data_IF_815239935018
#
_entry.id   IF_815239935018
#
_cell.length_a   1.000
_cell.length_b   1.000
_cell.length_c   1.000
_cell.angle_alpha   90.00
_cell.angle_beta   90.00
_cell.angle_gamma   90.00
#
_symmetry.space_group_name_H-M   'P 1'
#
loop_
_entity.id
_entity.type
_entity.pdbx_description
1 polymer ?
#
# COMPACT_ATOMS: atom_id res chain seq x y z
N UNK A 1 47.06 -30.25 -10.61
CA UNK A 1 46.28 -29.08 -9.48
C UNK A 1 44.86 -29.09 -9.99
N UNK A 2 43.86 -30.16 -9.31
CA UNK A 2 42.66 -30.67 -9.28
C UNK A 2 41.90 -29.42 -9.11
N UNK A 3 40.86 -28.80 -9.96
CA UNK A 3 40.44 -27.94 -8.86
C UNK A 3 38.87 -28.60 -8.86
N UNK A 4 38.64 -28.53 -7.56
CA UNK A 4 37.38 -28.54 -6.83
C UNK A 4 36.21 -27.84 -7.68
N UNK A 5 35.57 -28.45 -8.65
CA UNK A 5 34.27 -27.84 -9.25
C UNK A 5 33.42 -28.12 -7.37
N UNK A 6 33.43 -27.38 -7.06
CA UNK A 6 32.28 -27.18 -6.07
C UNK A 6 30.66 -27.13 -6.39
N UNK A 7 30.46 -28.12 -6.86
CA UNK A 7 29.05 -28.22 -7.50
C UNK A 7 27.99 -27.20 -6.83
N UNK A 8 27.82 -25.62 -7.15
CA UNK A 8 27.04 -24.89 -6.19
C UNK A 8 25.45 -25.80 -6.17
N UNK A 9 24.74 -25.70 -4.95
CA UNK A 9 23.49 -25.93 -5.33
C UNK A 9 22.52 -24.89 -5.31
N UNK A 10 22.11 -24.24 -6.94
CA UNK A 10 21.62 -23.69 -7.63
C UNK A 10 19.81 -24.07 -6.88
N UNK A 11 19.28 -22.72 -6.12
CA UNK A 11 17.68 -23.16 -5.94
C UNK A 11 17.38 -23.47 -6.68
N UNK A 12 15.77 -24.34 -6.69
CA UNK A 12 15.33 -24.59 -7.92
C UNK A 12 13.65 -24.34 -8.00
N UNK A 13 13.54 -24.10 -6.48
CA UNK A 13 11.83 -23.42 -5.81
C UNK A 13 12.16 -22.51 -5.00
N UNK A 14 11.18 -21.56 -5.17
CA UNK A 14 10.76 -20.67 -4.35
C UNK A 14 11.28 -20.81 -2.78
N UNK A 15 10.22 -21.77 -2.25
CA UNK A 15 10.88 -22.15 -0.55
C UNK A 15 12.11 -22.43 -0.09
N UNK A 16 13.38 -22.70 -1.61
CA UNK A 16 14.68 -22.31 -1.06
C UNK A 16 14.98 -21.23 -0.48
N UNK A 17 14.33 -19.93 -1.38
CA UNK A 17 14.36 -18.61 -0.83
C UNK A 17 13.65 -18.36 0.70
N UNK A 18 12.92 -19.08 0.83
CA UNK A 18 11.95 -18.97 2.45
C UNK A 18 12.55 -20.03 3.60
N UNK A 19 13.07 -21.14 3.40
CA UNK A 19 14.26 -21.45 4.19
C UNK A 19 15.34 -20.64 3.81
N UNK A 20 16.03 -20.06 3.25
CA UNK A 20 17.32 -18.93 3.43
C UNK A 20 16.64 -18.14 4.21
N UNK A 21 15.35 -17.05 4.30
CA UNK A 21 14.62 -16.02 4.99
C UNK A 21 14.85 -16.99 6.66
N UNK A 22 14.24 -17.90 6.79
CA UNK A 22 14.37 -18.67 7.79
C UNK A 22 15.56 -18.77 8.84
N UNK A 23 16.52 -19.14 7.76
CA UNK A 23 17.60 -19.42 8.61
C UNK A 23 18.44 -18.08 8.65
N UNK A 24 18.32 -16.98 8.12
CA UNK A 24 18.69 -15.61 9.14
C UNK A 24 18.18 -15.34 9.89
N UNK A 25 16.28 -15.51 9.96
CA UNK A 25 15.89 -15.24 11.13
C UNK A 25 16.21 -16.06 12.15
N UNK A 26 17.10 -17.45 11.79
CA UNK A 26 17.70 -18.12 13.35
C UNK A 26 19.01 -17.61 13.63
N UNK A 27 19.44 -16.78 12.89
CA UNK A 27 21.09 -16.80 13.13
C UNK A 27 20.81 -15.41 13.66
N UNK A 28 20.33 -14.82 13.43
CA UNK A 28 19.64 -13.08 14.16
C UNK A 28 18.87 -13.49 15.59
N UNK A 29 18.09 -15.09 15.93
CA UNK A 29 17.74 -15.29 17.00
C UNK A 29 16.15 -14.92 17.00
N UNK A 30 15.53 -13.94 15.98
CA UNK A 30 14.31 -13.57 15.37
C UNK A 30 13.52 -14.85 15.26
N UNK A 31 12.16 -15.00 16.32
CA UNK A 31 11.25 -15.69 16.41
C UNK A 31 9.96 -15.59 16.33
N UNK A 32 9.80 -13.84 15.78
CA UNK A 32 8.47 -13.50 16.44
C UNK A 32 8.40 -12.91 14.77
N UNK A 33 8.31 -14.49 14.35
CA UNK A 33 7.61 -13.99 12.58
C UNK A 33 6.14 -14.92 11.97
N UNK A 34 5.19 -14.42 11.38
CA UNK A 34 4.27 -15.06 10.96
C UNK A 34 4.59 -15.81 9.59
N UNK A 35 4.29 -16.51 8.61
CA UNK A 35 3.86 -17.17 7.35
C UNK A 35 3.27 -16.98 6.84
N UNK A 36 2.71 -16.52 5.51
CA UNK A 36 1.85 -16.29 4.95
C UNK A 36 0.44 -16.09 5.45
N UNK A 37 -0.72 -17.04 5.27
CA UNK A 37 -1.69 -16.58 6.10
C UNK A 37 -1.91 -16.53 7.73
N UNK A 38 -0.98 -17.04 8.67
CA UNK A 38 -0.68 -16.89 9.70
C UNK A 38 -0.54 -15.39 10.54
N UNK A 39 -0.58 -14.82 9.89
CA UNK A 39 -0.57 -13.48 10.62
C UNK A 39 -1.87 -12.83 11.34
N UNK A 40 -1.53 -12.04 12.28
CA UNK A 40 -2.66 -11.78 12.73
C UNK A 40 -4.20 -11.08 12.33
N UNK A 41 -5.35 -11.40 13.03
CA UNK A 41 -6.33 -11.20 12.62
C UNK A 41 -6.34 -9.58 11.90
N UNK A 42 -5.55 -8.56 12.66
CA UNK A 42 -5.52 -7.19 12.49
C UNK A 42 -4.89 -6.67 11.13
N UNK A 43 -3.76 -7.23 11.38
CA UNK A 43 -3.22 -7.25 10.05
C UNK A 43 -3.66 -7.94 8.81
N UNK A 44 -3.91 -9.09 8.84
CA UNK A 44 -5.21 -10.00 7.70
C UNK A 44 -6.02 -9.19 7.47
N UNK A 45 -7.13 -8.54 7.88
CA UNK A 45 -8.29 -7.75 7.86
C UNK A 45 -7.02 -6.22 7.28
N UNK A 46 -6.63 -5.79 7.62
CA UNK A 46 -6.04 -4.68 6.74
C UNK A 46 -5.72 -4.91 5.70
N UNK A 47 -5.12 -5.89 5.31
CA UNK A 47 -4.49 -6.30 3.84
C UNK A 47 -5.77 -6.75 2.78
N UNK A 48 -6.21 -7.46 3.65
CA UNK A 48 -8.02 -7.96 2.86
C UNK A 48 -8.97 -6.73 2.02
N UNK A 49 -8.54 -5.75 3.00
CA UNK A 49 -9.60 -4.20 2.93
C UNK A 49 -8.57 -3.35 1.66
N UNK A 50 -7.52 -3.33 1.74
CA UNK A 50 -6.63 -2.71 0.40
C UNK A 50 -6.27 -3.41 -0.73
N UNK A 51 -6.07 -4.56 -0.24
CA UNK A 51 -6.17 -5.69 -1.38
C UNK A 51 -7.80 -4.79 -2.15
N UNK A 52 -9.24 -4.95 -1.71
CA UNK A 52 -10.28 -4.97 -2.47
C UNK A 52 -10.09 -3.84 -3.15
N UNK A 53 -9.68 -2.31 -2.25
CA UNK A 53 -9.41 -1.29 -3.02
C UNK A 53 -8.94 -0.93 -3.99
N UNK A 54 -7.55 -1.59 -3.64
CA UNK A 54 -6.31 -1.58 -5.29
C UNK A 54 -6.70 -2.33 -6.37
N UNK A 55 -7.43 -3.49 -6.27
CA UNK A 55 -8.12 -4.26 -7.31
C UNK A 55 -9.37 -3.46 -7.74
N UNK A 56 -9.53 -2.84 -7.20
CA UNK A 56 -10.82 -1.54 -7.91
C UNK A 56 -10.28 -0.54 -8.15
N UNK A 57 -8.99 -0.09 -8.07
CA UNK A 57 -8.21 1.09 -8.70
C UNK A 57 -7.76 0.46 -9.83
N UNK A 58 -7.27 -0.71 -9.96
CA UNK A 58 -7.01 -1.38 -11.28
C UNK A 58 -8.11 -1.78 -12.26
N UNK A 59 -8.89 -2.08 -12.02
CA UNK A 59 -10.11 -2.27 -12.47
C UNK A 59 -10.29 -1.06 -13.57
N UNK A 60 -10.68 0.11 -13.09
CA UNK A 60 -10.61 1.42 -13.83
C UNK A 60 -9.67 1.69 -14.08
N UNK A 61 -8.37 1.74 -14.34
CA UNK A 61 -7.36 1.85 -15.15
C UNK A 61 -7.54 0.84 -16.34
N UNK A 62 -8.32 -0.34 -16.06
CA UNK A 62 -8.71 -1.68 -17.38
C UNK A 62 -8.15 -2.94 -16.93
N UNK A 63 -7.29 -2.91 -16.04
CA UNK A 63 -6.50 -3.82 -15.58
C UNK A 63 -7.37 -4.99 -14.94
N UNK A 64 -7.46 -5.70 -15.69
CA UNK A 64 -8.53 -7.00 -14.67
C UNK A 64 -7.78 -8.11 -14.51
N UNK A 65 -7.53 -8.47 -12.72
CA UNK A 65 -7.05 -9.30 -12.10
C UNK A 65 -8.22 -10.80 -12.19
N UNK A 66 -7.28 -11.90 -12.18
CA UNK A 66 -8.14 -13.07 -12.36
C UNK A 66 -7.33 -13.95 -11.37
N UNK A 67 -7.63 -14.22 -9.70
CA UNK A 67 -7.26 -15.28 -9.02
C UNK A 67 -6.07 -14.65 -7.70
N UNK A 68 -6.20 -15.89 -7.29
CA UNK A 68 -4.78 -16.11 -5.65
C UNK A 68 -5.27 -14.70 -4.97
N UNK A 69 -5.14 -15.59 -3.63
CA UNK A 69 -4.70 -14.57 -2.38
C UNK A 69 -3.86 -14.32 -2.25
N UNK A 70 -4.11 -12.73 -2.35
CA UNK A 70 -2.54 -11.53 -2.12
C UNK A 70 -2.58 -12.22 -0.32
N UNK A 71 -0.93 -12.64 -0.52
CA UNK A 71 -0.94 -12.73 1.00
C UNK A 71 1.05 -12.32 0.88
N UNK A 72 1.83 -11.96 2.03
CA UNK A 72 3.23 -11.96 2.20
C UNK A 72 3.74 -13.34 2.13
N UNK A 73 4.88 -13.34 1.97
CA UNK A 73 5.77 -14.69 2.45
C UNK A 73 6.03 -15.62 4.27
N UNK A 74 6.40 -13.82 4.39
CA UNK A 74 6.38 -13.02 6.08
C UNK A 74 6.11 -11.89 6.69
N UNK A 75 5.79 -12.35 7.46
CA UNK A 75 5.58 -10.36 8.58
C UNK A 75 5.64 -10.91 9.68
N UNK A 76 6.08 -9.86 10.14
CA UNK A 76 6.82 -9.37 11.59
C UNK A 76 5.84 -8.01 12.30
N UNK A 77 4.87 -8.45 13.21
CA UNK A 77 3.90 -7.91 14.01
C UNK A 77 4.41 -7.06 15.37
N UNK A 78 5.64 -8.11 16.06
CA UNK A 78 6.79 -7.35 17.61
C UNK A 78 7.14 -6.37 17.52
N UNK A 79 7.33 -5.30 16.18
CA UNK A 79 7.71 -3.75 16.35
C UNK A 79 6.74 -2.87 16.18
N UNK A 80 7.40 -1.19 16.34
CA UNK A 80 6.20 -0.55 16.39
C UNK A 80 5.60 -0.37 15.04
N UNK A 81 5.93 -0.67 13.97
CA UNK A 81 5.06 -0.67 12.70
C UNK A 81 5.48 -2.32 11.93
N UNK A 82 4.59 -2.49 11.35
CA UNK A 82 4.44 -4.35 10.73
C UNK A 82 5.82 -3.94 9.59
N UNK A 83 6.36 -5.51 9.54
CA UNK A 83 7.22 -5.83 8.56
C UNK A 83 6.55 -7.04 7.61
N UNK A 84 6.58 -6.79 6.29
CA UNK A 84 6.44 -7.25 5.68
C UNK A 84 7.35 -7.76 4.00
N UNK A 85 7.52 -8.91 3.98
CA UNK A 85 8.48 -9.56 3.46
C UNK A 85 7.75 -10.32 2.16
N UNK A 86 8.54 -10.10 0.91
CA UNK A 86 8.05 -11.07 -0.13
C UNK A 86 9.38 -11.34 -0.81
N UNK A 87 9.44 -12.93 -1.59
CA UNK A 87 10.59 -13.38 -1.85
C UNK A 87 10.40 -14.02 -3.15
N UNK A 88 11.20 -14.66 -4.12
CA UNK A 88 10.93 -14.83 -5.68
C UNK A 88 12.34 -15.10 -5.80
N UNK A 89 12.26 -16.49 -6.24
CA UNK A 89 13.02 -17.43 -7.08
C UNK A 89 13.75 -16.62 -8.35
N UNK A 90 14.88 -15.97 -8.05
CA UNK A 90 16.26 -15.76 -9.19
C UNK A 90 16.09 -14.32 -8.81
N UNK A 91 17.65 -13.85 -8.90
CA UNK A 91 18.07 -12.46 -8.58
C UNK A 91 17.57 -11.15 -9.20
N UNK A 92 17.37 -11.71 -10.79
CA UNK A 92 16.79 -10.60 -11.88
C UNK A 92 14.80 -10.71 -11.37
N UNK A 93 14.58 -11.28 -10.47
CA UNK A 93 13.27 -10.54 -9.91
C UNK A 93 13.15 -10.05 -8.37
N UNK A 94 14.05 -9.43 -8.07
CA UNK A 94 14.05 -8.41 -7.10
C UNK A 94 13.58 -7.18 -7.14
N UNK A 95 13.49 -6.60 -8.36
CA UNK A 95 12.59 -5.56 -8.31
C UNK A 95 12.35 -5.25 -10.15
N UNK A 96 10.84 -4.78 -9.96
CA UNK A 96 10.94 -3.97 -11.27
C UNK A 96 10.37 -2.40 -11.66
N UNK A 97 11.40 -1.84 -12.33
CA UNK A 97 11.37 -0.62 -12.16
C UNK A 97 11.03 0.33 -13.05
N UNK A 98 10.69 1.32 -13.61
CA UNK A 98 10.16 2.25 -14.50
C UNK A 98 10.36 3.54 -14.02
N UNK A 99 11.64 4.63 -14.54
CA UNK A 99 11.57 5.79 -14.50
C UNK A 99 11.57 5.79 -13.14
N UNK A 100 12.72 5.16 -12.66
CA UNK A 100 13.08 5.69 -11.01
C UNK A 100 12.04 4.69 -9.46
N UNK A 101 10.62 4.31 -10.40
CA UNK A 101 10.08 4.24 -9.57
C UNK A 101 9.31 2.24 -9.69
N UNK A 102 8.70 1.75 -8.61
CA UNK A 102 8.65 0.55 -8.82
C UNK A 102 7.23 0.43 -9.18
N UNK A 103 7.16 -0.67 -10.04
CA UNK A 103 5.99 -0.69 -11.48
C UNK A 103 5.03 -1.68 -10.62
N UNK A 104 3.85 -1.21 -10.86
CA UNK A 104 2.46 -1.59 -9.70
C UNK A 104 1.43 -2.21 -10.88
N UNK A 105 1.74 -2.46 -11.63
CA UNK A 105 0.79 -3.48 -13.03
C UNK A 105 1.07 -5.04 -12.62
N UNK A 106 -0.11 -5.59 -12.24
CA UNK A 106 -0.02 -6.69 -11.66
C UNK A 106 0.44 -7.73 -12.04
N UNK A 107 0.98 -7.99 -13.24
CA UNK A 107 2.32 -9.04 -13.10
C UNK A 107 3.49 -8.48 -12.97
N UNK A 108 4.12 -7.45 -12.72
CA UNK A 108 5.39 -6.68 -12.01
C UNK A 108 5.16 -7.01 -10.54
N UNK A 109 3.95 -6.74 -9.43
CA UNK A 109 3.04 -7.33 -8.06
C UNK A 109 3.95 -8.75 -8.34
N UNK A 110 3.16 -9.57 -8.89
CA UNK A 110 3.08 -10.80 -8.50
C UNK A 110 4.45 -11.77 -9.08
N UNK A 111 5.57 -11.04 -9.93
CA UNK A 111 6.74 -11.79 -10.57
C UNK A 111 7.55 -11.25 -9.61
N UNK A 112 7.77 -10.05 -8.93
CA UNK A 112 8.65 -9.69 -7.87
C UNK A 112 8.39 -9.33 -6.84
N UNK A 113 9.61 -9.42 -6.18
CA UNK A 113 9.74 -9.21 -4.71
C UNK A 113 9.13 -8.35 -3.84
N UNK A 114 10.61 -7.00 -3.90
CA UNK A 114 9.97 -5.29 -4.29
C UNK A 114 8.37 -4.87 -4.37
N UNK A 115 8.24 -5.35 -5.69
CA UNK A 115 7.09 -4.65 -6.23
C UNK A 115 5.78 -5.77 -5.36
N UNK A 116 5.74 -6.73 -5.31
CA UNK A 116 4.84 -7.59 -4.09
C UNK A 116 4.81 -6.70 -2.86
N UNK A 117 5.89 -6.92 -1.74
CA UNK A 117 5.98 -6.57 -0.59
C UNK A 117 5.93 -4.79 -0.24
N UNK A 118 6.28 -3.88 -1.60
CA UNK A 118 5.37 -2.51 -1.61
C UNK A 118 3.78 -2.62 -1.33
N UNK A 119 3.72 -3.36 -2.05
CA UNK A 119 2.26 -3.31 -3.14
C UNK A 119 1.05 -4.20 -1.74
N UNK A 120 1.84 -5.12 -0.64
CA UNK A 120 1.24 -5.44 0.54
C UNK A 120 1.24 -4.17 1.87
N UNK A 121 2.58 -3.56 1.56
CA UNK A 121 2.85 -2.48 2.84
C UNK A 121 1.39 -1.54 2.14
N UNK A 122 1.49 -0.98 1.38
CA UNK A 122 0.48 -0.11 0.20
C UNK A 122 -1.04 -0.52 0.45
N UNK A 123 -1.69 -1.94 1.14
CA UNK A 123 -2.57 -2.21 1.29
C UNK A 123 -3.03 -2.04 2.92
N UNK A 124 -1.76 -2.23 3.48
CA UNK A 124 -2.05 -2.46 4.62
C UNK A 124 -2.25 -1.07 5.21
N UNK A 125 -1.67 -0.15 4.64
CA UNK A 125 -1.72 1.43 4.88
C UNK A 125 -2.97 1.76 4.51
N UNK A 126 -3.41 1.28 2.91
CA UNK A 126 -4.81 2.10 2.31
C UNK A 126 -5.96 1.39 3.09
N UNK A 127 -6.24 0.77 4.25
CA UNK A 127 -7.26 0.13 5.15
C UNK A 127 -7.53 1.36 6.20
N UNK A 128 -6.58 2.41 6.21
CA UNK A 128 -5.87 3.06 7.67
C UNK A 128 -6.01 2.00 8.48
N UNK A 129 -5.61 0.84 8.67
CA UNK A 129 -5.07 0.58 10.09
C UNK A 129 -3.89 0.85 10.63
N UNK A 130 -2.62 1.09 9.55
CA UNK A 130 -1.51 0.92 9.55
C UNK A 130 -1.11 2.72 8.89
N UNK A 131 -0.23 3.06 9.35
CA UNK A 131 0.02 4.19 8.55
C UNK A 131 1.69 4.23 7.78
N UNK A 132 2.08 3.51 8.23
CA UNK A 132 3.75 2.95 8.09
C UNK A 132 4.05 1.47 8.12
N UNK A 133 4.81 1.09 7.28
CA UNK A 133 5.17 -0.77 7.23
C UNK A 133 6.46 -0.34 6.49
N UNK A 134 7.52 -1.77 6.89
CA UNK A 134 8.70 -1.73 6.70
C UNK A 134 8.25 -2.85 5.34
N UNK A 135 8.61 -2.52 3.95
CA UNK A 135 8.32 -4.08 3.26
C UNK A 135 10.01 -4.21 2.40
N UNK A 136 9.90 -5.22 2.58
CA UNK A 136 11.64 -6.58 2.36
C UNK A 136 11.27 -7.05 0.87
N UNK A 137 11.61 -6.81 0.17
CA UNK A 137 11.93 -7.75 -1.12
C UNK A 137 13.16 -8.48 -1.37
N UNK A 138 13.29 -9.60 -1.06
CA UNK A 138 14.29 -10.66 -1.39
C UNK A 138 14.29 -12.11 -2.57
N UNK A 139 15.29 -11.37 -3.24
CA UNK A 139 15.33 -12.21 -4.08
C UNK A 139 16.71 -13.17 -4.83
N UNK A 140 16.75 -14.32 -4.93
CA UNK A 140 18.29 -15.06 -5.12
C UNK A 140 17.87 -16.12 -5.55
N UNK A 141 19.13 -17.30 -6.27
CA UNK A 141 19.17 -18.36 -6.92
C UNK A 141 19.90 -19.62 -6.01
N UNK A 142 20.59 -19.36 -5.01
CA UNK A 142 21.71 -19.79 -4.22
C UNK A 142 21.86 -19.01 -2.85
N UNK A 143 22.55 -19.71 -1.96
CA UNK A 143 22.72 -19.13 -0.29
C UNK A 143 24.10 -17.92 -0.71
N UNK A 144 24.67 -17.92 -1.61
CA UNK A 144 25.87 -16.96 -2.28
C UNK A 144 25.08 -15.66 -3.00
N UNK A 145 24.24 -15.91 -3.61
CA UNK A 145 23.35 -14.89 -4.68
C UNK A 145 22.42 -14.50 -4.42
N UNK A 146 22.13 -13.81 -3.07
CA UNK A 146 20.63 -13.67 -2.21
C UNK A 146 21.01 -11.78 -2.42
N UNK A 147 19.86 -11.16 -3.16
CA UNK A 147 19.93 -10.04 -3.23
C UNK A 147 18.80 -9.45 -2.43
N UNK A 148 18.73 -8.45 -1.26
CA UNK A 148 17.81 -7.47 -0.36
C UNK A 148 17.58 -6.35 -0.27
N UNK A 149 16.41 -5.84 -0.57
CA UNK A 149 16.07 -4.01 -0.88
C UNK A 149 15.10 -4.06 -0.19
N UNK A 150 15.42 -2.92 1.07
CA UNK A 150 14.25 -2.56 2.32
C UNK A 150 13.79 -1.47 2.00
N UNK A 151 12.29 -0.95 2.13
CA UNK A 151 11.79 0.00 2.15
C UNK A 151 10.83 0.45 2.81
N UNK A 152 10.65 1.84 3.32
CA UNK A 152 10.25 2.79 4.48
C UNK A 152 8.84 2.83 3.61
N UNK A 153 7.59 2.21 3.33
CA UNK A 153 6.57 2.97 3.42
C UNK A 153 5.77 3.87 4.11
N UNK A 154 5.44 4.79 3.83
CA UNK A 154 4.87 5.41 4.62
C UNK A 154 3.14 6.19 3.84
N UNK A 155 2.77 5.76 3.01
CA UNK A 155 1.57 5.97 2.63
C UNK A 155 0.90 4.80 1.45
N UNK A 156 -0.28 5.08 0.75
CA UNK A 156 -0.77 4.07 -0.30
C UNK A 156 -0.94 4.71 -1.57
N UNK A 157 0.05 5.56 -1.67
CA UNK A 157 0.64 6.08 -3.34
C UNK A 157 1.88 6.07 -3.78
N UNK A 158 1.97 6.22 -5.03
CA UNK A 158 3.02 5.54 -6.03
C UNK A 158 4.20 6.50 -5.71
N UNK A 159 4.31 7.26 -4.54
CA UNK A 159 5.47 8.29 -4.35
C UNK A 159 6.28 7.61 -3.14
N UNK A 160 5.38 7.29 -1.54
CA UNK A 160 4.66 7.24 -0.34
C UNK A 160 5.83 5.80 -0.01
N UNK A 161 6.76 5.68 -0.29
CA UNK A 161 8.18 4.67 -0.07
C UNK A 161 9.36 5.37 -0.44
N UNK A 162 10.48 5.11 0.58
CA UNK A 162 11.95 5.34 0.24
C UNK A 162 12.90 4.05 0.55
N UNK A 163 13.33 3.55 -0.38
CA UNK A 163 14.43 2.91 -0.30
C UNK A 163 15.38 3.20 0.95
N UNK A 164 15.22 2.35 1.28
CA UNK A 164 16.74 2.06 2.92
C UNK A 164 18.01 2.02 2.32
N UNK A 165 18.46 2.32 1.73
CA UNK A 165 19.99 1.92 0.82
C UNK A 165 20.88 1.44 1.84
N UNK A 166 20.91 1.78 2.89
CA UNK A 166 22.18 1.49 4.12
C UNK A 166 21.56 0.14 4.59
N UNK A 167 20.46 -0.58 4.58
CA UNK A 167 19.88 -1.85 5.29
C UNK A 167 20.08 -2.69 3.56
N UNK A 168 20.90 -3.82 4.02
CA UNK A 168 21.19 -5.02 2.57
C UNK A 168 21.10 -6.78 3.54
N UNK A 169 20.72 -6.45 4.90
CA UNK A 169 20.40 -7.64 5.57
C UNK A 169 19.40 -7.66 6.07
N UNK A 170 19.03 -8.42 6.98
CA UNK A 170 18.14 -8.84 8.15
C UNK A 170 18.78 -8.67 9.36
N UNK A 171 19.75 -8.13 9.79
CA UNK A 171 20.22 -7.73 11.19
C UNK A 171 19.14 -6.98 11.83
N UNK A 172 18.86 -5.62 11.46
CA UNK A 172 17.83 -4.76 11.92
C UNK A 172 16.84 -5.31 12.65
N UNK A 173 15.98 -6.28 12.09
CA UNK A 173 15.13 -7.42 12.55
C UNK A 173 15.15 -7.95 14.01
N UNK A 174 16.62 -8.04 14.65
CA UNK A 174 17.45 -9.04 15.89
C UNK A 174 15.93 -8.52 16.98
N UNK A 175 16.07 -7.58 17.33
CA UNK A 175 15.50 -6.85 18.44
C UNK A 175 15.05 -5.35 18.35
N UNK A 176 13.87 -5.01 19.43
CA UNK A 176 13.56 -3.38 19.21
C UNK A 176 14.33 -2.51 19.51
N UNK A 177 15.74 -2.36 19.49
CA UNK A 177 16.56 -1.90 19.38
C UNK A 177 17.28 -1.61 18.57
N UNK A 178 18.01 -2.63 17.70
CA UNK A 178 18.34 -2.50 15.84
C UNK A 178 17.40 -2.01 15.38
N UNK A 179 15.82 -2.58 15.69
CA UNK A 179 15.17 -1.90 14.87
C UNK A 179 14.12 -0.36 15.41
N UNK A 180 14.97 -0.06 15.86
CA UNK A 180 14.66 1.18 16.22
C UNK A 180 15.50 2.42 15.83
N UNK A 181 16.86 1.67 15.99
CA UNK A 181 17.75 2.93 15.05
C UNK A 181 17.44 2.32 13.65
N UNK A 182 17.13 1.27 12.75
CA UNK A 182 16.70 1.51 12.04
C UNK A 182 15.77 2.16 11.39
N UNK A 183 15.07 2.55 12.39
CA UNK A 183 13.63 2.85 12.46
C UNK A 183 13.67 4.90 12.12
N UNK A 184 14.84 4.91 12.95
CA UNK A 184 15.45 6.15 12.89
C UNK A 184 15.90 6.73 11.68
N UNK A 185 16.67 5.95 11.16
CA UNK A 185 17.19 5.92 9.82
C UNK A 185 16.33 5.91 8.61
N UNK A 186 15.49 5.29 8.59
CA UNK A 186 14.19 5.09 7.96
C UNK A 186 13.40 5.90 7.26
N UNK A 187 13.22 6.85 8.45
CA UNK A 187 11.96 7.82 8.27
C UNK A 187 12.43 9.18 8.01
N UNK A 188 10.95 9.46 7.59
CA UNK A 188 11.77 11.35 6.46
C UNK A 188 12.39 12.10 7.51
N UNK A 189 13.06 12.78 6.63
CA UNK A 189 13.63 13.81 7.33
C UNK A 189 12.70 15.34 6.85
N UNK A 190 13.05 16.14 7.82
CA UNK A 190 12.08 17.34 7.46
C UNK A 190 12.08 17.94 6.08
N UNK A 191 13.64 17.83 5.61
CA UNK A 191 13.37 17.99 4.03
C UNK A 191 12.71 17.41 3.00
N UNK A 192 12.93 15.99 3.45
CA UNK A 192 12.20 14.68 2.78
C UNK A 192 10.79 15.22 2.64
N UNK A 193 10.04 15.15 3.79
CA UNK A 193 8.81 15.31 4.26
C UNK A 193 8.18 16.86 3.10
N UNK A 194 8.99 17.91 3.42
CA UNK A 194 8.79 19.56 2.48
C UNK A 194 8.63 18.73 1.27
N UNK A 195 9.56 18.33 0.77
CA UNK A 195 9.73 17.51 -0.79
C UNK A 195 8.47 16.93 -1.35
N UNK A 196 8.21 15.90 -0.26
CA UNK A 196 6.66 14.95 -0.56
C UNK A 196 5.61 16.14 -0.22
N UNK A 197 5.69 17.10 0.86
CA UNK A 197 4.49 18.04 0.07
C UNK A 197 4.45 18.91 -0.60
N UNK A 198 5.64 19.44 -1.58
CA UNK A 198 6.21 20.21 -2.68
C UNK A 198 4.99 19.15 -3.87
N UNK A 199 5.89 17.77 -3.91
CA UNK A 199 5.20 17.33 -5.50
C UNK A 199 3.99 16.72 -5.02
N UNK A 200 3.27 16.70 -3.53
CA UNK A 200 1.62 16.49 -3.37
C UNK A 200 0.78 17.19 -3.95
N UNK A 201 1.55 18.84 -3.48
CA UNK A 201 0.54 19.90 -3.93
C UNK A 201 0.94 20.22 -5.25
N UNK A 202 1.79 19.77 -6.22
CA UNK A 202 1.95 19.66 -7.73
C UNK A 202 0.78 19.13 -8.66
N UNK A 203 0.92 18.12 -7.55
CA UNK A 203 -0.03 16.44 -8.65
C UNK A 203 -1.74 17.09 -8.19
N UNK A 204 -2.06 17.23 -6.74
CA UNK A 204 -3.28 18.09 -6.74
C UNK A 204 -3.61 19.32 -7.65
N UNK A 205 -2.75 20.18 -7.89
CA UNK A 205 -2.85 21.20 -8.81
C UNK A 205 -2.66 20.46 -10.36
N UNK A 206 -2.27 19.70 -10.50
CA UNK A 206 -2.52 19.15 -11.73
C UNK A 206 -4.21 18.24 -11.93
N UNK A 207 -4.78 17.77 -10.82
CA UNK A 207 -5.71 17.01 -11.28
C UNK A 207 -6.95 18.08 -10.91
N UNK A 208 -6.57 19.31 -9.95
CA UNK A 208 -7.49 20.25 -10.35
C UNK A 208 -7.95 20.90 -11.48
N UNK A 209 -6.63 21.13 -12.09
CA UNK A 209 -6.73 21.48 -13.70
C UNK A 209 -7.27 20.66 -14.49
N UNK A 210 -7.69 19.42 -14.37
CA UNK A 210 -7.88 18.43 -15.10
C UNK A 210 -9.18 18.42 -15.25
N UNK A 211 -9.67 18.13 -13.72
CA UNK A 211 -11.59 18.06 -13.52
C UNK A 211 -11.71 19.46 -13.33
N UNK A 212 -11.50 20.64 -13.38
CA UNK A 212 -11.69 21.70 -14.13
C UNK A 212 -11.80 22.45 -15.16
N UNK A 213 -11.15 21.47 -15.94
CA UNK A 213 -11.32 21.15 -17.64
C UNK A 213 -12.21 20.46 -18.22
N UNK A 214 -12.63 19.02 -17.57
CA UNK A 214 -13.54 18.30 -17.47
C UNK A 214 -15.01 19.53 -17.38
N UNK A 215 -15.13 19.34 -16.32
CA UNK A 215 -16.81 19.91 -15.86
C UNK A 215 -16.45 21.30 -17.08
N UNK A 216 -15.31 22.00 -17.20
CA UNK A 216 -16.13 22.96 -18.61
C UNK A 216 -16.50 22.55 -20.00
N UNK A 217 -15.94 21.59 -20.50
CA UNK A 217 -16.25 20.96 -21.13
C UNK A 217 -17.84 20.23 -21.26
N UNK A 218 -17.99 20.13 -20.33
CA UNK A 218 -19.50 19.73 -19.67
C UNK A 218 -20.19 20.98 -19.73
N UNK A 219 -19.86 21.86 -19.83
CA UNK A 219 -21.07 22.88 -19.91
C UNK A 219 -21.39 23.62 -18.03
N UNK A 220 -20.65 22.93 -17.54
CA UNK A 220 -20.73 23.14 -16.19
C UNK A 220 -20.30 24.75 -15.54
N UNK A 221 -20.83 25.56 -15.31
CA UNK A 221 -20.40 27.16 -14.75
C UNK A 221 -19.52 27.05 -14.00
N UNK A 222 -18.73 28.25 -13.62
CA UNK A 222 -17.74 28.26 -12.55
C UNK A 222 -18.26 28.29 -10.81
N UNK A 223 -19.38 29.31 -11.12
CA UNK A 223 -20.20 28.52 -9.66
C UNK A 223 -20.48 27.26 -9.30
N UNK A 224 -21.60 26.69 -10.32
CA UNK A 224 -21.86 25.44 -10.54
C UNK A 224 -20.66 24.33 -9.87
N UNK A 225 -19.02 24.51 -10.04
CA UNK A 225 -17.83 23.37 -9.84
C UNK A 225 -17.97 23.75 -8.86
N UNK A 226 -18.10 24.61 -8.23
CA UNK A 226 -17.86 25.21 -6.32
C UNK A 226 -18.76 24.08 -5.94
N UNK A 227 -19.81 23.91 -6.13
CA UNK A 227 -21.50 23.33 -5.42
C UNK A 227 -20.81 21.99 -5.42
N UNK A 228 -20.57 21.50 -6.94
CA UNK A 228 -20.82 19.33 -7.45
C UNK A 228 -19.55 19.27 -6.39
N UNK A 229 -17.74 20.08 -6.17
CA UNK A 229 -16.91 19.48 -5.49
C UNK A 229 -17.29 19.44 -3.91
N UNK A 230 -17.90 20.28 -3.61
CA UNK A 230 -18.22 20.63 -2.25
C UNK A 230 -19.38 19.71 -1.96
N UNK A 231 -20.23 19.31 -2.91
CA UNK A 231 -21.26 18.38 -2.41
C UNK A 231 -20.53 16.76 -2.67
N UNK A 232 -19.75 16.74 -3.29
CA UNK A 232 -18.99 15.20 -3.21
C UNK A 232 -18.27 15.36 -1.88
N UNK A 233 -17.40 16.11 -1.90
CA UNK A 233 -16.71 15.77 -0.33
C UNK A 233 -17.34 15.40 0.67
N UNK A 234 -18.65 16.68 0.61
CA UNK A 234 -19.73 16.08 1.96
C UNK A 234 -20.11 15.03 1.89
N UNK A 235 -20.57 14.26 1.06
CA UNK A 235 -21.06 13.08 0.43
C UNK A 235 -20.08 11.76 0.55
N UNK A 236 -18.55 12.07 0.66
CA UNK A 236 -17.80 11.10 1.01
C UNK A 236 -17.44 11.14 2.44
N UNK A 237 -18.26 11.65 3.30
CA UNK A 237 -17.75 12.09 4.91
C UNK A 237 -18.70 11.20 5.57
N UNK A 238 -17.82 9.63 6.64
CA UNK A 238 -18.80 9.01 7.39
C UNK A 238 -19.93 9.46 8.42
N UNK A 239 -21.13 9.04 8.76
CA UNK A 239 -21.71 9.51 9.53
C UNK A 239 -21.97 8.93 10.31
N UNK A 240 -21.01 9.39 11.66
CA UNK A 240 -20.26 8.92 12.65
C UNK A 240 -19.86 7.06 12.67
N UNK A 241 -20.55 6.48 13.27
CA UNK A 241 -20.60 5.28 13.18
C UNK A 241 -21.48 4.43 12.69
N UNK A 242 -22.44 5.03 12.12
CA UNK A 242 -23.72 4.91 11.71
C UNK A 242 -23.95 4.26 9.90
N UNK A 243 -23.06 5.00 9.19
CA UNK A 243 -23.01 4.71 7.58
C UNK A 243 -21.85 5.06 7.28
N UNK A 244 -21.06 4.63 6.42
CA UNK A 244 -19.70 5.51 5.62
C UNK A 244 -20.16 6.14 4.17
N UNK A 245 -18.92 7.28 4.66
CA UNK A 245 -19.13 7.86 3.24
C UNK A 245 -19.09 7.35 1.81
N UNK A 246 -20.00 8.14 0.43
CA UNK A 246 -20.04 7.61 -0.38
C UNK A 246 -18.56 7.07 -1.30
N UNK A 247 -18.20 6.13 -2.29
CA UNK A 247 -17.22 5.94 -2.60
C UNK A 247 -17.70 6.11 -4.13
N UNK A 248 -16.67 6.05 -5.01
CA UNK A 248 -17.43 6.04 -6.37
C UNK A 248 -17.94 4.73 -6.75
N UNK A 249 -17.88 3.42 -5.91
CA UNK A 249 -18.51 2.19 -6.68
C UNK A 249 -20.25 2.02 -5.92
N UNK A 250 -20.27 3.62 -4.70
CA UNK A 250 -21.89 3.45 -4.45
C UNK A 250 -22.44 4.14 -5.63
N UNK A 251 -22.12 4.71 -6.60
CA UNK A 251 -22.44 5.63 -7.74
C UNK A 251 -23.17 4.74 -9.06
N UNK A 252 -23.84 4.39 -9.44
CA UNK A 252 -23.96 2.98 -9.94
C UNK A 252 -24.75 3.16 -11.92
N UNK A 253 -25.00 4.87 -11.32
CA UNK A 253 -26.01 5.45 -12.60
C UNK A 253 -27.15 4.84 -12.74
N UNK A 254 -27.95 4.03 -12.10
CA UNK A 254 -29.22 4.05 -12.19
C UNK A 254 -30.27 5.11 -12.79
N UNK A 255 -30.98 4.88 -13.27
CA UNK A 255 -32.04 5.94 -13.88
C UNK A 255 -33.21 5.28 -13.43
N UNK A 256 -33.43 5.31 -12.02
CA UNK A 256 -34.77 4.69 -11.21
C UNK A 256 -35.20 5.70 -10.35
N UNK A 257 -36.31 6.08 -9.95
CA UNK A 257 -36.88 7.12 -8.86
C UNK A 257 -36.18 7.20 -7.56
N UNK A 258 -35.60 7.90 -6.93
CA UNK A 258 -35.27 7.82 -5.71
C UNK A 258 -33.66 6.90 -5.54
N UNK A 259 -33.29 6.31 -6.37
CA UNK A 259 -32.14 5.43 -6.91
C UNK A 259 -31.10 6.10 -7.97
N UNK A 260 -31.44 7.30 -8.33
CA UNK A 260 -30.15 7.62 -9.01
C UNK A 260 -29.15 8.29 -8.32
N UNK A 261 -27.69 8.24 -8.69
CA UNK A 261 -26.75 8.62 -7.87
C UNK A 261 -26.73 10.01 -7.47
N UNK A 262 -27.49 10.90 -7.99
CA UNK A 262 -27.86 12.33 -7.26
C UNK A 262 -28.82 12.17 -6.36
N UNK A 263 -29.57 11.22 -6.21
CA UNK A 263 -30.60 11.63 -5.40
C UNK A 263 -30.05 10.67 -3.62
N UNK A 264 -29.30 9.50 -4.31
CA UNK A 264 -28.34 9.34 -3.00
C UNK A 264 -27.14 9.94 -2.37
N UNK A 265 -26.80 11.10 -3.02
CA UNK A 265 -25.73 11.90 -2.98
C UNK A 265 -26.46 12.64 -1.87
N UNK A 266 -27.52 13.33 -2.78
CA UNK A 266 -28.26 14.67 -1.56
C UNK A 266 -28.37 13.92 -0.66
N UNK A 267 -29.26 12.32 -0.27
CA UNK A 267 -29.71 12.31 0.66
C UNK A 267 -28.50 11.80 1.94
N UNK A 268 -27.35 11.37 1.15
CA UNK A 268 -25.81 10.86 2.25
C UNK A 268 -25.42 12.26 2.71
N UNK A 269 -25.87 13.46 2.58
CA UNK A 269 -25.49 15.11 2.69
C UNK A 269 -26.35 15.58 3.56
N UNK A 270 -27.48 15.31 3.53
CA UNK A 270 -28.63 15.66 4.30
C UNK A 270 -28.32 14.85 5.58
N UNK A 271 -28.58 13.68 5.53
CA UNK A 271 -27.97 13.08 7.06
C UNK A 271 -26.52 13.40 7.23
N UNK A 272 -25.84 13.51 6.76
CA UNK A 272 -24.21 14.09 7.20
C UNK A 272 -24.39 15.11 8.32
N UNK A 273 -25.35 16.17 7.53
CA UNK A 273 -25.91 17.68 8.26
C UNK A 273 -26.65 17.50 9.45
N UNK A 274 -27.56 17.01 9.65
CA UNK A 274 -28.37 16.50 9.98
C UNK A 274 -28.14 15.81 11.90
N UNK A 275 -26.92 14.58 11.15
CA UNK A 275 -26.00 14.21 12.35
C UNK A 275 -25.09 15.60 13.06
N UNK A 276 -24.59 15.80 12.36
CA UNK A 276 -23.51 17.01 12.72
C UNK A 276 -24.17 18.02 13.14
N UNK A 277 -25.04 18.65 13.23
CA UNK A 277 -26.21 19.70 13.70
C UNK A 277 -26.37 19.02 14.84
N UNK A 278 -26.94 17.74 15.26
CA UNK A 278 -27.61 17.50 16.42
C UNK A 278 -25.94 17.01 17.38
N UNK A 279 -25.12 16.28 16.99
CA UNK A 279 -24.08 16.33 17.68
C UNK A 279 -23.18 17.87 18.51
N UNK A 280 -23.40 18.60 17.58
CA UNK A 280 -22.70 20.25 17.93
C UNK A 280 -24.01 20.88 19.12
N UNK A 281 -24.82 20.65 19.03
CA UNK A 281 -26.13 20.84 19.39
C UNK A 281 -25.98 19.91 20.98
N UNK A 282 -25.83 19.30 21.43
CA UNK A 282 -25.03 18.56 22.74
C UNK A 282 -24.25 18.91 23.29
N UNK A 283 -22.57 19.47 22.36
CA UNK A 283 -21.47 20.04 22.97
C UNK A 283 -21.87 20.92 23.92
N UNK A 284 -22.98 21.80 23.78
CA UNK A 284 -22.98 23.59 24.52
C UNK A 284 -24.41 22.63 25.32
#
# INVERSE_FOLDING_TARGET
>A
MWRIKVIMASWKLEDNVNDWVKSEFARIGQNNYTVESAMSPHLKSALQMGVKLKRLELEIEGEKEKGKSWKPDFELESFNIPVIIENKLGTAKLSAIKEGKVKRDIKSVQNFAVNGAIHYAQCAIMSKKYSEVVAIGIAGDSEENVSIEVYYVFGATDETYKLVSSYNTLDFLENKLSFAEFYKAATLTEEEKHRVLIDSQAKLQEYAKKLNKLMHNHAITAPQRVLYVSGMLLSMQDIADKKKGLIPNDLKGLDLDDERDGDLIVKHINNYLNVKKYLLTKLH
#
